data_IF_954033852530
#
_entry.id   IF_954033852530
#
_cell.length_a   1.000
_cell.length_b   1.000
_cell.length_c   1.000
_cell.angle_alpha   90.00
_cell.angle_beta   90.00
_cell.angle_gamma   90.00
#
_symmetry.space_group_name_H-M   'P 1'
#
loop_
_entity.id
_entity.type
_entity.pdbx_description
1 polymer ?
#
# COMPACT_ATOMS: atom_id res chain seq x y z
N UNK A 1 -9.35 -13.85 -28.60
CA UNK A 1 -8.82 -12.61 -27.99
C UNK A 1 -7.64 -13.58 -27.31
N UNK A 2 -7.28 -14.90 -27.22
CA UNK A 2 -6.27 -15.68 -26.67
C UNK A 2 -5.00 -15.84 -28.05
N UNK A 3 -5.78 -15.64 -28.99
CA UNK A 3 -4.74 -15.34 -30.26
C UNK A 3 -4.39 -14.22 -30.82
N UNK A 4 -4.73 -13.00 -30.05
CA UNK A 4 -4.05 -11.70 -30.01
C UNK A 4 -2.90 -11.50 -28.69
N UNK A 5 -3.13 -12.35 -28.07
CA UNK A 5 -1.99 -12.70 -26.55
C UNK A 5 -0.76 -13.07 -26.69
N UNK A 6 -1.02 -14.67 -27.23
CA UNK A 6 -0.17 -15.47 -27.43
C UNK A 6 1.16 -15.02 -28.37
N UNK A 7 0.97 -14.27 -29.23
CA UNK A 7 2.03 -13.36 -29.96
C UNK A 7 2.79 -12.24 -29.19
N UNK A 8 2.38 -11.80 -28.03
CA UNK A 8 2.97 -10.82 -27.28
C UNK A 8 4.53 -11.56 -26.03
N UNK A 9 4.71 -12.69 -26.31
CA UNK A 9 5.41 -13.58 -25.18
C UNK A 9 6.94 -12.92 -25.39
N UNK A 10 7.54 -12.46 -26.62
CA UNK A 10 8.95 -11.95 -26.55
C UNK A 10 9.24 -10.50 -27.01
N UNK A 11 10.16 -9.99 -26.23
CA UNK A 11 11.06 -9.17 -27.32
C UNK A 11 10.27 -7.43 -27.13
N UNK A 12 10.64 -6.63 -28.05
CA UNK A 12 9.88 -5.37 -28.34
C UNK A 12 7.88 -5.22 -27.80
N UNK A 13 7.40 -6.31 -28.33
CA UNK A 13 6.20 -6.42 -28.09
C UNK A 13 5.92 -6.83 -26.92
N UNK A 14 6.12 -7.26 -25.92
CA UNK A 14 6.18 -7.30 -24.72
C UNK A 14 6.17 -5.83 -23.29
N UNK A 15 7.31 -5.46 -24.02
CA UNK A 15 7.36 -4.51 -23.17
C UNK A 15 6.22 -2.77 -23.71
N UNK A 16 6.18 -2.75 -24.88
CA UNK A 16 5.27 -1.99 -25.34
C UNK A 16 3.91 -2.27 -25.14
N UNK A 17 3.22 -3.65 -24.36
CA UNK A 17 2.05 -4.08 -24.23
C UNK A 17 2.34 -3.42 -22.20
N UNK A 18 3.12 -3.89 -21.73
CA UNK A 18 3.27 -3.27 -20.09
C UNK A 18 2.99 -2.00 -19.90
N UNK A 19 4.02 -1.11 -21.24
CA UNK A 19 4.07 0.64 -21.11
C UNK A 19 2.51 0.75 -21.47
N UNK A 20 1.50 0.33 -22.33
CA UNK A 20 0.40 1.06 -22.65
C UNK A 20 -0.36 0.23 -21.21
N UNK A 21 -0.29 -0.88 -20.77
CA UNK A 21 -1.02 -1.18 -19.85
C UNK A 21 -0.68 -0.26 -18.62
N UNK A 22 0.38 0.24 -18.08
CA UNK A 22 0.87 1.45 -17.06
C UNK A 22 0.37 2.43 -17.32
N UNK A 23 0.54 3.09 -18.57
CA UNK A 23 -0.33 4.39 -18.92
C UNK A 23 -1.81 4.51 -18.62
N UNK A 24 -2.49 3.33 -19.14
CA UNK A 24 -3.59 3.65 -18.89
C UNK A 24 -3.79 3.51 -17.45
N UNK A 25 -3.25 2.39 -16.47
CA UNK A 25 -3.18 2.19 -15.08
C UNK A 25 -3.04 3.81 -14.29
N UNK A 26 -1.85 4.50 -14.75
CA UNK A 26 -1.48 5.73 -14.87
C UNK A 26 -2.63 6.92 -14.72
N UNK A 27 -3.68 6.89 -16.06
CA UNK A 27 -4.21 7.62 -16.54
C UNK A 27 -5.74 7.72 -15.23
N UNK A 28 -6.07 6.28 -15.13
CA UNK A 28 -7.11 5.83 -14.33
C UNK A 28 -6.59 6.09 -12.75
N UNK A 29 -5.37 6.24 -12.04
CA UNK A 29 -5.21 6.75 -10.92
C UNK A 29 -5.09 8.59 -11.20
N UNK A 30 -4.90 9.22 -12.32
CA UNK A 30 -5.25 10.23 -12.18
C UNK A 30 -6.57 10.66 -11.94
N UNK A 31 -7.41 10.00 -13.31
CA UNK A 31 -8.72 10.66 -13.22
C UNK A 31 -9.33 10.03 -12.06
N UNK A 32 -9.05 9.41 -10.97
CA UNK A 32 -9.32 9.35 -9.65
C UNK A 32 -9.90 10.67 -9.05
N UNK A 33 -9.32 11.55 -8.99
CA UNK A 33 -8.67 12.47 -8.02
C UNK A 33 -8.26 13.58 -9.11
N UNK A 34 -8.73 13.94 -10.27
CA UNK A 34 -8.13 14.99 -11.03
C UNK A 34 -7.54 16.41 -10.31
N UNK A 35 -8.57 16.95 -9.62
CA UNK A 35 -7.76 17.97 -8.74
C UNK A 35 -6.26 18.01 -8.35
N UNK A 36 -5.83 16.98 -7.52
CA UNK A 36 -4.48 17.11 -7.40
C UNK A 36 -3.52 17.23 -8.33
N UNK A 37 -3.93 16.71 -9.08
CA UNK A 37 -2.82 17.14 -10.91
C UNK A 37 -3.38 18.20 -11.42
N UNK A 38 -4.40 19.23 -11.49
CA UNK A 38 -4.82 20.31 -11.57
C UNK A 38 -4.17 21.38 -10.92
N UNK A 39 -4.57 21.62 -9.29
CA UNK A 39 -4.25 22.55 -8.67
C UNK A 39 -2.98 22.65 -8.02
N UNK A 40 -2.14 20.65 -7.86
CA UNK A 40 -1.05 20.61 -6.90
C UNK A 40 -1.51 20.59 -5.63
N UNK A 41 -0.79 19.29 -4.75
CA UNK A 41 -1.27 19.40 -3.57
C UNK A 41 -0.31 18.77 -2.44
N UNK A 42 0.08 19.36 -1.50
CA UNK A 42 1.07 18.74 -0.55
C UNK A 42 -0.04 17.84 0.71
N UNK A 43 0.21 17.16 0.98
CA UNK A 43 -0.54 15.92 1.41
C UNK A 43 -0.08 15.63 2.94
N UNK A 44 -0.64 16.28 3.86
CA UNK A 44 -0.83 16.64 5.62
C UNK A 44 0.73 16.84 6.09
N UNK A 45 1.66 16.09 6.35
CA UNK A 45 2.83 16.15 7.18
C UNK A 45 3.71 16.44 5.94
N UNK A 46 3.44 16.07 4.27
CA UNK A 46 4.86 15.89 3.29
C UNK A 46 4.61 17.84 2.94
N UNK A 47 4.07 18.84 3.11
CA UNK A 47 4.35 19.74 3.10
C UNK A 47 4.28 20.54 5.01
N UNK A 48 3.60 20.37 5.45
CA UNK A 48 4.23 21.00 6.97
C UNK A 48 5.32 20.20 7.43
N UNK A 49 6.22 19.08 7.40
CA UNK A 49 6.79 18.89 8.18
C UNK A 49 8.21 17.80 7.32
N UNK A 50 8.04 17.53 5.93
CA UNK A 50 8.93 17.27 4.88
C UNK A 50 9.56 18.48 4.12
N UNK A 51 8.47 18.87 3.62
CA UNK A 51 8.82 20.25 2.44
C UNK A 51 9.75 21.63 3.32
N UNK A 52 8.96 21.72 4.43
CA UNK A 52 9.64 22.43 5.58
C UNK A 52 10.68 22.17 5.56
N UNK A 53 11.29 20.91 6.14
CA UNK A 53 12.25 20.49 6.76
C UNK A 53 13.20 20.51 5.31
N UNK A 54 13.05 20.47 4.37
CA UNK A 54 13.26 20.86 2.87
C UNK A 54 14.57 21.93 2.81
N UNK A 55 13.46 22.92 3.10
CA UNK A 55 13.59 24.53 2.95
C UNK A 55 14.81 25.06 4.11
N UNK A 56 13.98 24.48 5.38
CA UNK A 56 15.12 25.12 6.59
C UNK A 56 16.24 24.23 6.86
N UNK A 57 16.65 23.01 6.66
CA UNK A 57 17.34 22.30 7.11
C UNK A 57 18.96 21.73 5.92
N UNK A 58 19.92 21.88 6.46
CA UNK A 58 21.23 21.37 5.21
C UNK A 58 20.66 20.15 4.72
N UNK A 59 20.83 19.71 3.04
CA UNK A 59 20.31 18.80 2.72
C UNK A 59 20.47 17.75 3.11
N UNK A 60 21.56 17.25 3.05
CA UNK A 60 21.73 15.92 4.20
C UNK A 60 21.29 15.40 5.74
N UNK A 61 20.90 17.04 6.44
CA UNK A 61 20.01 16.81 7.66
C UNK A 61 18.52 16.48 6.87
N UNK A 62 18.22 17.22 5.55
CA UNK A 62 16.75 16.78 5.77
C UNK A 62 16.29 15.57 5.38
N UNK A 63 17.54 14.58 4.66
CA UNK A 63 17.79 13.61 3.50
C UNK A 63 17.07 12.24 4.61
N UNK A 64 17.92 12.34 5.63
CA UNK A 64 18.00 11.44 7.10
C UNK A 64 17.25 12.08 7.99
N UNK A 65 16.46 13.03 7.49
CA UNK A 65 15.49 13.14 9.27
C UNK A 65 14.32 12.29 9.54
N UNK A 66 14.10 12.11 10.80
CA UNK A 66 13.70 11.18 11.60
C UNK A 66 12.05 11.72 11.92
N UNK A 67 10.71 10.93 11.30
CA UNK A 67 9.72 11.39 11.36
C UNK A 67 9.02 10.63 12.26
N UNK A 68 8.32 10.51 13.61
CA UNK A 68 7.40 9.85 13.49
C UNK A 68 7.94 8.44 14.24
N UNK A 69 9.38 8.38 15.03
CA UNK A 69 9.97 7.18 15.28
C UNK A 69 10.93 6.56 13.27
N UNK A 70 11.00 7.04 12.86
CA UNK A 70 12.02 6.45 11.57
C UNK A 70 11.74 7.14 10.65
N UNK A 71 12.68 6.85 9.63
CA UNK A 71 12.81 8.13 8.61
C UNK A 71 12.10 7.65 7.34
N UNK A 72 11.85 8.29 6.87
CA UNK A 72 10.91 8.02 5.37
C UNK A 72 11.88 8.53 4.27
N UNK A 73 13.02 7.92 3.62
CA UNK A 73 13.88 8.25 2.92
C UNK A 73 13.36 8.88 1.56
N UNK A 74 12.22 7.96 0.82
CA UNK A 74 11.50 8.97 -0.16
C UNK A 74 10.68 9.82 0.26
N UNK A 75 10.18 10.13 1.12
CA UNK A 75 9.39 11.46 1.31
C UNK A 75 10.61 12.77 1.69
N UNK A 76 11.38 12.41 2.10
CA UNK A 76 12.45 13.29 2.39
C UNK A 76 13.31 13.72 1.08
N UNK A 77 13.66 12.80 0.62
CA UNK A 77 14.70 12.45 -1.26
C UNK A 77 13.38 13.58 -1.98
N UNK A 78 12.48 13.08 -2.07
CA UNK A 78 11.12 13.29 -2.90
C UNK A 78 11.23 15.28 -2.52
N UNK A 79 10.79 15.75 -1.29
CA UNK A 79 10.19 17.16 -1.03
C UNK A 79 11.90 17.40 -0.97
N UNK A 80 12.78 17.14 -0.99
CA UNK A 80 14.27 17.83 -1.24
C UNK A 80 14.40 18.30 -2.68
N UNK A 81 14.28 17.24 -3.27
CA UNK A 81 14.23 17.78 -5.18
C UNK A 81 13.35 18.74 -5.39
N UNK A 82 11.64 18.22 -4.65
CA UNK A 82 10.68 19.53 -5.40
C UNK A 82 11.32 21.09 -4.61
N UNK A 83 11.92 20.87 -3.55
CA UNK A 83 12.62 22.47 -2.96
C UNK A 83 13.46 23.18 -4.24
N UNK A 84 13.71 22.51 -5.05
CA UNK A 84 14.81 22.71 -5.97
C UNK A 84 13.85 23.10 -7.30
N UNK A 85 12.55 22.99 -7.21
CA UNK A 85 12.05 23.83 -8.42
C UNK A 85 11.97 25.29 -8.76
N UNK A 86 11.99 25.90 -9.47
CA UNK A 86 12.65 27.67 -9.80
C UNK A 86 11.11 27.87 -8.41
N UNK A 87 9.79 27.83 -8.72
CA UNK A 87 8.83 28.39 -7.90
C UNK A 87 7.97 27.17 -7.27
N UNK A 88 8.10 27.48 -5.47
CA UNK A 88 7.56 26.28 -4.68
C UNK A 88 5.71 26.19 -5.16
N UNK A 89 5.26 27.01 -5.90
CA UNK A 89 4.17 26.62 -6.77
C UNK A 89 3.41 25.76 -6.97
N UNK A 90 4.98 24.94 -7.98
CA UNK A 90 5.07 23.59 -8.41
C UNK A 90 5.60 23.08 -7.98
N UNK A 91 6.49 23.30 -6.45
CA UNK A 91 6.87 22.04 -5.75
C UNK A 91 5.88 20.51 -5.78
N UNK A 92 5.05 20.93 -5.52
CA UNK A 92 4.06 19.69 -5.14
C UNK A 92 4.30 18.26 -6.54
N UNK A 93 4.29 18.89 -7.53
CA UNK A 93 4.02 18.21 -9.04
C UNK A 93 5.42 16.87 -9.15
N UNK A 94 6.37 17.45 -8.30
CA UNK A 94 7.44 16.63 -8.02
C UNK A 94 7.17 15.55 -7.06
N UNK A 95 6.44 15.45 -6.36
CA UNK A 95 6.19 14.69 -4.69
C UNK A 95 4.83 13.57 -5.82
N UNK A 96 3.76 14.58 -6.28
CA UNK A 96 2.94 13.79 -7.00
C UNK A 96 3.52 12.80 -7.97
N UNK A 97 4.31 13.14 -8.57
CA UNK A 97 5.09 12.47 -9.93
C UNK A 97 5.67 11.77 -8.99
N UNK A 98 6.88 11.71 -8.28
CA UNK A 98 7.46 10.50 -7.56
C UNK A 98 6.17 9.53 -6.70
N UNK A 99 5.06 10.01 -6.34
CA UNK A 99 4.15 9.36 -5.42
C UNK A 99 3.41 7.89 -6.63
N UNK A 100 3.16 8.90 -8.08
CA UNK A 100 2.55 7.87 -9.21
C UNK A 100 3.54 6.76 -9.71
N UNK A 101 4.96 7.46 -9.33
CA UNK A 101 5.78 6.16 -9.67
C UNK A 101 5.97 5.02 -8.87
N UNK A 102 6.07 5.65 -7.72
CA UNK A 102 5.73 4.20 -6.76
C UNK A 102 4.74 3.56 -6.44
N UNK A 103 3.42 3.87 -6.42
CA UNK A 103 2.21 3.40 -6.76
C UNK A 103 1.83 2.63 -8.58
N UNK A 104 2.78 2.98 -9.31
CA UNK A 104 2.57 1.73 -10.49
C UNK A 104 3.75 0.69 -10.16
N UNK A 105 4.73 0.68 -8.86
CA UNK A 105 5.58 -0.33 -8.61
C UNK A 105 4.95 -1.51 -8.55
N UNK A 106 3.58 -2.06 -7.70
CA UNK A 106 2.87 -3.39 -7.46
C UNK A 106 2.09 -3.36 -9.27
N UNK A 107 1.49 -2.64 -9.78
CA UNK A 107 1.29 -3.25 -11.37
C UNK A 107 2.21 -3.41 -12.45
N UNK A 108 3.74 -2.62 -11.79
CA UNK A 108 4.79 -3.58 -12.87
C UNK A 108 5.28 -4.33 -12.04
N UNK A 109 5.33 -4.93 -11.17
CA UNK A 109 5.79 -6.34 -10.32
C UNK A 109 5.05 -7.25 -11.05
N UNK A 110 3.92 -7.27 -11.27
CA UNK A 110 2.66 -8.21 -11.46
C UNK A 110 3.12 -8.43 -13.02
N UNK A 111 2.97 -7.35 -14.22
CA UNK A 111 3.25 -7.16 -15.32
C UNK A 111 4.35 -8.09 -15.27
N UNK A 112 5.58 -7.67 -15.18
CA UNK A 112 6.70 -8.42 -15.72
C UNK A 112 7.04 -9.59 -14.77
N UNK A 113 6.57 -10.41 -13.83
CA UNK A 113 6.03 -11.49 -13.62
C UNK A 113 6.22 -12.84 -14.57
N UNK A 114 6.56 -13.90 -14.38
CA UNK A 114 6.41 -15.07 -15.37
C UNK A 114 6.14 -16.26 -14.66
N UNK A 115 5.69 -16.27 -13.33
CA UNK A 115 5.14 -17.26 -12.12
C UNK A 115 3.86 -17.96 -13.41
N UNK A 116 3.63 -19.15 -13.79
CA UNK A 116 2.97 -19.79 -14.59
C UNK A 116 1.41 -19.41 -14.01
N UNK A 117 0.94 -18.79 -12.99
CA UNK A 117 -0.81 -18.75 -12.70
C UNK A 117 -0.85 -17.00 -13.39
N UNK A 118 0.25 -16.11 -13.49
CA UNK A 118 -0.15 -14.98 -13.73
C UNK A 118 0.10 -14.95 -15.36
N UNK A 119 0.50 -16.19 -16.10
CA UNK A 119 0.77 -15.83 -17.57
C UNK A 119 0.08 -15.53 -18.13
N UNK A 120 -1.31 -15.79 -17.96
CA UNK A 120 -2.15 -15.25 -18.89
C UNK A 120 -2.78 -13.73 -18.45
N UNK A 121 -2.73 -13.11 -19.77
CA UNK A 121 -2.88 -11.84 -20.15
C UNK A 121 -4.07 -11.10 -19.07
N UNK A 122 -5.15 -11.80 -18.77
CA UNK A 122 -6.51 -11.82 -18.03
C UNK A 122 -6.06 -11.99 -17.18
N UNK A 123 -5.20 -12.82 -16.31
CA UNK A 123 -5.43 -12.62 -14.88
C UNK A 123 -4.19 -11.71 -14.67
N UNK A 124 -3.33 -11.23 -15.64
CA UNK A 124 -2.57 -9.87 -14.93
C UNK A 124 -3.69 -8.60 -15.09
N UNK A 125 -4.54 -8.47 -16.15
CA UNK A 125 -5.31 -7.67 -16.11
C UNK A 125 -6.34 -7.53 -15.36
N UNK A 126 -6.73 -8.89 -14.65
CA UNK A 126 -7.57 -8.88 -13.66
C UNK A 126 -7.25 -8.26 -12.16
N UNK A 127 -5.52 -8.86 -11.58
CA UNK A 127 -4.87 -8.65 -10.90
C UNK A 127 -4.85 -6.89 -10.62
N UNK A 128 -4.38 -6.48 -11.40
CA UNK A 128 -4.28 -4.81 -11.60
C UNK A 128 -5.25 -4.42 -11.92
N UNK A 129 -6.51 -4.60 -12.31
CA UNK A 129 -7.88 -4.00 -11.61
C UNK A 129 -8.42 -4.24 -10.26
N UNK A 130 -8.18 -5.32 -9.81
CA UNK A 130 -8.00 -5.78 -8.18
C UNK A 130 -7.55 -4.90 -7.36
N UNK A 131 -6.27 -4.57 -7.70
CA UNK A 131 -5.34 -3.63 -7.32
C UNK A 131 -5.81 -1.89 -7.34
N UNK A 132 -5.96 -1.94 -8.41
CA UNK A 132 -6.46 -0.25 -8.65
C UNK A 132 -7.91 -0.22 -7.70
N UNK A 133 -8.73 -1.20 -7.78
CA UNK A 133 -10.38 -0.58 -7.08
C UNK A 133 -9.97 -1.50 -5.47
N UNK A 134 -9.30 -1.46 -4.75
CA UNK A 134 -8.99 -2.18 -3.66
C UNK A 134 -9.82 -0.64 -2.51
N UNK A 135 -10.99 -1.13 -1.69
CA UNK A 135 -11.99 -0.13 -1.15
C UNK A 135 -11.15 0.79 -0.74
N UNK A 136 -9.84 0.76 0.37
CA UNK A 136 -9.51 1.31 1.31
C UNK A 136 -7.97 1.88 0.57
N UNK A 137 -8.21 2.45 -0.15
CA UNK A 137 -7.23 3.37 -0.85
C UNK A 137 -6.72 4.95 -1.19
N UNK A 138 -7.95 5.76 -0.48
CA UNK A 138 -8.07 6.85 -0.89
C UNK A 138 -7.21 7.81 -0.27
N UNK A 139 -6.40 7.32 1.31
CA UNK A 139 -5.31 8.46 2.37
C UNK A 139 -4.12 8.23 1.30
N UNK A 140 -3.81 6.73 0.45
CA UNK A 140 -2.76 7.06 0.21
C UNK A 140 -2.22 7.36 -1.33
N UNK A 141 -3.19 8.09 -1.74
CA UNK A 141 -3.21 8.51 -3.53
C UNK A 141 -2.59 9.66 -3.49
N UNK A 142 -1.65 9.64 -4.48
CA UNK A 142 -0.56 10.54 -5.37
C UNK A 142 0.12 11.20 -4.17
N UNK A 143 1.00 10.55 -3.61
CA UNK A 143 1.92 11.21 -2.40
C UNK A 143 2.53 10.77 -1.88
N UNK A 144 4.10 11.21 -1.22
CA UNK A 144 4.82 10.83 -1.13
C UNK A 144 5.12 9.96 0.25
N UNK A 145 4.49 10.39 1.29
CA UNK A 145 4.21 9.86 2.89
C UNK A 145 3.96 8.51 2.47
N UNK A 146 2.94 8.09 1.72
CA UNK A 146 2.33 6.49 1.60
C UNK A 146 2.92 5.48 0.62
N UNK A 147 4.40 6.26 0.57
CA UNK A 147 4.81 5.49 -0.79
C UNK A 147 5.56 4.03 -0.13
N UNK A 148 5.83 4.17 1.32
CA UNK A 148 5.94 2.80 2.47
C UNK A 148 5.43 2.00 2.46
N UNK A 149 3.83 2.31 1.89
CA UNK A 149 2.89 1.23 1.74
C UNK A 149 2.32 0.78 1.01
N UNK A 150 3.03 1.45 -0.35
CA UNK A 150 3.50 0.44 -1.93
C UNK A 150 4.72 0.03 -1.97
N UNK A 151 5.80 0.38 -1.39
CA UNK A 151 6.89 -0.41 -1.12
C UNK A 151 6.52 -2.09 -0.20
N UNK A 152 5.79 -1.68 1.00
CA UNK A 152 5.52 -2.93 1.57
C UNK A 152 4.78 -4.04 0.92
N UNK A 153 3.72 -3.17 -0.02
CA UNK A 153 2.76 -4.28 -0.64
C UNK A 153 3.71 -4.71 -1.85
N UNK A 154 4.76 -4.08 -2.55
CA UNK A 154 5.98 -5.01 -3.39
C UNK A 154 6.78 -6.00 -2.99
N UNK A 155 7.37 -5.60 -1.35
CA UNK A 155 7.69 -6.68 -0.89
C UNK A 155 7.15 -7.80 -0.79
N UNK A 156 5.76 -7.86 -0.40
CA UNK A 156 4.89 -8.70 0.03
C UNK A 156 4.53 -10.07 -1.47
N UNK A 157 4.45 -9.27 -2.75
CA UNK A 157 4.46 -9.54 -3.83
C UNK A 157 5.82 -10.19 -4.09
N UNK A 158 7.00 -9.43 -4.22
CA UNK A 158 8.56 -9.93 -4.48
C UNK A 158 8.60 -11.40 -3.66
N UNK A 159 8.43 -11.58 -2.36
CA UNK A 159 8.37 -12.30 -1.64
C UNK A 159 7.73 -13.69 -1.98
N UNK A 160 6.47 -13.44 -3.07
CA UNK A 160 5.56 -14.64 -3.50
C UNK A 160 5.92 -15.47 -4.76
N UNK A 161 6.30 -14.26 -5.40
CA UNK A 161 6.99 -14.28 -6.97
C UNK A 161 8.28 -14.76 -7.42
N UNK A 162 8.52 -15.79 -8.20
CA UNK A 162 9.56 -16.45 -8.77
C UNK A 162 10.41 -15.63 -9.68
N UNK A 163 11.70 -16.01 -9.24
CA UNK A 163 12.65 -14.76 -10.23
C UNK A 163 13.30 -15.53 -11.42
N UNK A 164 13.08 -15.09 -11.99
CA UNK A 164 13.60 -15.63 -13.48
C UNK A 164 14.60 -14.64 -14.40
N UNK A 165 15.62 -13.67 -13.74
CA UNK A 165 16.36 -13.19 -14.73
C UNK A 165 16.89 -12.52 -13.69
N UNK A 166 18.72 -12.22 -13.90
CA UNK A 166 19.54 -11.47 -13.12
C UNK A 166 19.13 -9.88 -12.64
N UNK A 167 18.33 -8.77 -14.12
CA UNK A 167 18.10 -7.60 -14.21
C UNK A 167 17.18 -8.00 -12.84
N UNK A 168 15.86 -8.35 -13.24
CA UNK A 168 14.60 -8.61 -12.69
C UNK A 168 15.26 -8.78 -11.11
N UNK A 169 16.48 -9.93 -11.22
CA UNK A 169 16.89 -10.01 -9.39
C UNK A 169 17.02 -8.42 -9.00
N UNK A 170 18.40 -7.94 -9.58
CA UNK A 170 18.64 -6.82 -9.11
C UNK A 170 17.70 -5.83 -8.79
N UNK A 171 16.83 -5.65 -9.66
CA UNK A 171 15.70 -4.72 -9.24
C UNK A 171 14.69 -4.64 -8.12
N UNK A 172 14.66 -6.35 -7.86
CA UNK A 172 13.78 -6.80 -7.21
C UNK A 172 14.62 -6.21 -5.65
N UNK A 173 16.26 -6.52 -5.64
CA UNK A 173 17.25 -6.29 -4.07
C UNK A 173 17.22 -4.94 -3.93
N UNK A 174 17.04 -4.16 -5.27
CA UNK A 174 17.18 -1.94 -4.75
C UNK A 174 15.83 -2.25 -4.01
N UNK A 175 14.32 -2.57 -4.48
CA UNK A 175 13.09 -2.24 -3.63
C UNK A 175 13.20 -2.97 -2.19
N UNK A 176 13.70 -4.27 -1.80
CA UNK A 176 13.71 -4.85 -0.71
C UNK A 176 15.09 -4.07 0.17
N UNK A 177 16.20 -3.55 -0.44
CA UNK A 177 16.66 -2.15 0.51
C UNK A 177 16.18 -1.30 0.75
N UNK A 178 15.41 -0.71 0.09
CA UNK A 178 15.21 0.41 0.33
C UNK A 178 13.62 0.86 0.92
N UNK A 179 12.65 -0.73 0.86
CA UNK A 179 11.87 -0.43 1.55
C UNK A 179 11.64 0.28 2.59
N UNK A 180 12.49 -0.89 3.85
CA UNK A 180 12.57 -0.95 5.35
C UNK A 180 13.01 0.70 5.92
N UNK A 181 13.62 1.56 4.81
CA UNK A 181 14.55 3.00 4.88
C UNK A 181 13.26 3.83 4.82
N UNK A 182 12.19 3.29 4.66
CA UNK A 182 10.84 4.45 3.90
C UNK A 182 9.63 3.95 5.34
N UNK A 183 9.99 2.95 6.03
CA UNK A 183 8.77 3.01 7.18
C UNK A 183 8.85 1.55 7.98
N UNK A 184 8.05 0.79 8.86
CA UNK A 184 8.35 -0.27 9.68
C UNK A 184 7.56 -1.01 8.97
N UNK A 185 6.42 -0.81 8.20
CA UNK A 185 5.68 -1.90 7.51
C UNK A 185 6.76 -3.27 6.69
N UNK A 186 7.85 -2.78 6.21
CA UNK A 186 8.40 -3.67 5.41
C UNK A 186 9.37 -4.28 6.47
N UNK A 187 9.65 -3.65 7.43
CA UNK A 187 10.84 -4.16 8.52
C UNK A 187 9.92 -5.61 8.92
N UNK A 188 8.96 -5.36 9.21
CA UNK A 188 8.55 -7.10 9.47
C UNK A 188 7.99 -7.46 8.67
N UNK A 189 8.13 -8.06 7.39
CA UNK A 189 8.51 -8.46 6.30
C UNK A 189 9.87 -9.26 6.35
N UNK A 190 10.90 -8.95 6.26
CA UNK A 190 12.40 -9.68 7.37
C UNK A 190 12.26 -11.22 7.45
N UNK A 191 10.93 -11.38 8.87
CA UNK A 191 10.98 -12.37 9.07
C UNK A 191 10.32 -13.72 7.37
N UNK A 192 9.01 -13.39 6.73
CA UNK A 192 8.66 -14.46 5.84
C UNK A 192 9.77 -14.21 4.41
N UNK A 193 10.54 -13.31 4.36
CA UNK A 193 11.81 -13.36 3.53
C UNK A 193 12.69 -14.61 4.44
N UNK A 194 13.26 -14.56 5.56
CA UNK A 194 13.91 -15.44 6.41
C UNK A 194 13.13 -16.87 6.16
N UNK A 195 12.20 -16.92 6.20
CA UNK A 195 11.48 -18.76 5.93
C UNK A 195 11.43 -18.80 4.95
N UNK A 196 11.24 -17.98 3.99
CA UNK A 196 11.25 -18.28 2.04
C UNK A 196 12.77 -18.60 2.05
N UNK A 197 13.49 -18.08 2.43
CA UNK A 197 14.70 -18.67 2.21
C UNK A 197 15.82 -19.86 2.79
N UNK A 198 14.71 -20.44 4.16
CA UNK A 198 14.98 -21.32 4.62
C UNK A 198 14.19 -22.49 4.18
N UNK A 199 13.05 -22.38 3.56
CA UNK A 199 12.17 -23.34 2.56
C UNK A 199 12.98 -23.80 1.44
N UNK A 200 12.93 -22.21 0.85
CA UNK A 200 13.27 -22.66 -0.64
C UNK A 200 15.00 -23.42 -0.92
N UNK A 201 15.42 -22.79 -0.09
CA UNK A 201 17.47 -22.79 0.18
C UNK A 201 17.92 -22.20 -1.39
N UNK A 202 17.01 -21.22 -1.89
CA UNK A 202 18.12 -20.92 -2.83
C UNK A 202 18.98 -19.81 -2.77
N UNK A 203 19.60 -19.30 -3.28
CA UNK A 203 20.94 -18.28 -3.50
C UNK A 203 20.06 -16.91 -3.72
N UNK A 204 19.22 -16.97 -4.77
CA UNK A 204 18.45 -15.72 -5.05
C UNK A 204 17.57 -15.26 -4.04
N UNK A 205 16.98 -16.57 -2.85
CA UNK A 205 16.54 -16.10 -1.81
C UNK A 205 17.28 -15.96 -0.91
N UNK A 206 18.28 -16.25 -0.61
CA UNK A 206 19.50 -15.55 0.38
C UNK A 206 19.42 -13.92 0.16
N UNK A 207 20.15 -13.91 -1.08
CA UNK A 207 19.83 -12.20 -1.23
C UNK A 207 18.63 -11.39 -1.10
N UNK A 208 17.54 -11.82 -1.63
CA UNK A 208 16.69 -11.16 -0.88
C UNK A 208 16.04 -10.62 0.63
N UNK A 209 16.53 -11.82 1.22
CA UNK A 209 16.68 -11.82 2.74
C UNK A 209 17.86 -11.23 3.22
N UNK A 210 19.17 -11.28 2.77
CA UNK A 210 19.99 -10.10 3.25
C UNK A 210 19.14 -8.67 2.99
N UNK A 211 19.38 -8.06 1.62
CA UNK A 211 18.75 -6.96 1.15
C UNK A 211 17.72 -6.30 1.89
N UNK A 212 16.93 -6.79 2.54
CA UNK A 212 15.47 -5.94 3.33
C UNK A 212 16.27 -6.52 4.69
N UNK A 213 16.80 -7.07 5.44
CA UNK A 213 17.61 -7.45 7.01
C UNK A 213 18.14 -6.09 6.56
N UNK A 214 19.26 -5.70 5.62
CA UNK A 214 20.43 -4.82 5.64
C UNK A 214 19.64 -3.55 5.84
N UNK A 215 18.61 -2.92 5.13
CA UNK A 215 17.55 -2.24 5.10
C UNK A 215 17.10 -2.21 6.43
N UNK A 216 16.41 -3.00 6.80
CA UNK A 216 16.27 -3.29 8.28
C UNK A 216 16.93 -2.45 9.57
N UNK A 217 17.67 -3.24 9.50
CA UNK A 217 19.19 -3.22 10.42
C UNK A 217 19.65 -1.69 10.51
N UNK A 218 19.55 -0.86 9.21
CA UNK A 218 19.94 0.34 9.43
C UNK A 218 19.09 1.26 9.81
N UNK A 219 17.38 1.25 9.47
CA UNK A 219 16.59 1.84 10.09
C UNK A 219 16.47 1.97 11.45
N UNK A 220 16.45 0.26 11.91
CA UNK A 220 16.21 0.33 13.18
C UNK A 220 17.53 1.05 14.24
N UNK A 221 18.85 0.39 14.00
CA UNK A 221 19.93 1.19 14.13
C UNK A 221 19.86 2.53 14.49
N UNK A 222 19.74 3.50 13.62
CA UNK A 222 20.35 4.70 13.40
C UNK A 222 18.97 5.75 13.34
N UNK A 223 18.26 5.39 12.98
CA UNK A 223 16.66 6.02 12.50
C UNK A 223 14.98 6.09 13.40
N UNK A 224 15.34 4.90 14.02
CA UNK A 224 14.21 4.13 14.68
C UNK A 224 13.95 5.02 16.06
N UNK A 225 13.08 5.32 16.76
CA UNK A 225 12.83 5.89 18.38
C UNK A 225 11.51 5.89 18.15
N UNK A 226 10.82 5.80 19.69
CA UNK A 226 9.46 5.67 20.10
C UNK A 226 9.33 6.66 19.70
N UNK A 227 7.98 6.89 19.69
CA UNK A 227 6.84 8.04 19.08
C UNK A 227 5.92 8.10 19.55
N UNK A 228 5.54 9.02 20.45
CA UNK A 228 4.27 9.48 21.14
C UNK A 228 3.25 9.21 20.30
N UNK A 229 2.20 8.19 21.41
CA UNK A 229 0.63 7.99 20.86
C UNK A 229 0.92 6.45 19.52
N UNK A 230 1.87 5.97 19.32
CA UNK A 230 2.03 4.58 18.92
C UNK A 230 1.59 3.80 20.04
N UNK A 231 1.17 2.38 20.07
CA UNK A 231 0.81 1.63 21.19
C UNK A 231 0.07 1.43 22.33
N UNK A 232 -0.77 2.72 21.68
CA UNK A 232 -1.05 3.00 23.13
C UNK A 232 -2.57 1.68 23.71
N UNK A 233 -3.08 0.74 23.23
CA UNK A 233 -4.06 -0.07 23.11
C UNK A 233 -3.21 -2.07 22.31
N UNK A 234 -2.09 -2.56 22.91
CA UNK A 234 -2.25 -4.10 22.50
C UNK A 234 -3.09 -5.26 22.43
N UNK A 235 -4.35 -4.92 22.21
CA UNK A 235 -5.14 -6.13 22.75
C UNK A 235 -5.67 -6.82 21.19
N UNK A 236 -5.66 -8.06 21.76
CA UNK A 236 -5.26 -9.34 20.50
C UNK A 236 -7.16 -8.69 19.91
N UNK A 237 -8.33 -8.97 20.94
CA UNK A 237 -9.38 -8.97 20.10
C UNK A 237 -10.12 -7.62 19.59
N UNK A 238 -9.66 -6.66 19.60
CA UNK A 238 -10.13 -5.54 18.92
C UNK A 238 -9.19 -5.23 17.04
N UNK A 239 -7.93 -6.07 17.36
CA UNK A 239 -6.95 -6.49 16.59
C UNK A 239 -7.59 -7.46 15.27
N UNK A 240 -7.82 -8.62 15.54
CA UNK A 240 -8.91 -9.25 15.28
C UNK A 240 -10.19 -8.87 14.67
N UNK A 241 -11.10 -8.11 15.35
CA UNK A 241 -12.23 -7.36 14.70
C UNK A 241 -12.02 -6.40 13.95
N UNK A 242 -10.59 -5.37 13.98
CA UNK A 242 -10.16 -4.88 12.39
C UNK A 242 -9.94 -5.43 11.51
N UNK A 243 -9.04 -7.02 11.51
CA UNK A 243 -8.76 -7.32 10.50
C UNK A 243 -10.09 -8.03 9.57
N UNK A 244 -10.90 -8.58 10.47
CA UNK A 244 -12.11 -9.11 9.38
C UNK A 244 -12.92 -7.60 9.08
N UNK A 245 -13.21 -6.88 10.07
CA UNK A 245 -14.28 -5.56 9.20
C UNK A 245 -13.42 -4.78 8.52
N UNK A 246 -12.41 -4.93 7.94
CA UNK A 246 -11.51 -3.90 7.28
C UNK A 246 -10.70 -5.20 6.15
N UNK A 247 -10.97 -5.90 6.53
CA UNK A 247 -10.05 -6.76 5.29
C UNK A 247 -11.41 -7.34 4.32
N UNK A 248 -11.74 -8.67 4.70
CA UNK A 248 -13.51 -9.12 4.47
C UNK A 248 -14.55 -8.82 4.36
N UNK A 249 -15.00 -7.88 5.18
CA UNK A 249 -15.58 -7.12 5.48
C UNK A 249 -16.31 -5.96 4.35
N UNK A 250 -15.16 -4.89 4.26
CA UNK A 250 -14.84 -4.26 3.45
C UNK A 250 -14.57 -4.48 1.80
N UNK A 251 -13.83 -5.14 1.57
CA UNK A 251 -13.86 -5.80 0.02
C UNK A 251 -14.24 -6.42 -0.47
N UNK A 252 -15.65 -7.35 0.15
CA UNK A 252 -16.37 -7.87 -0.27
C UNK A 252 -17.88 -7.25 0.20
N UNK A 253 -18.14 -6.18 0.99
CA UNK A 253 -19.15 -5.15 1.73
C UNK A 253 -19.01 -3.76 0.82
N UNK A 254 -17.69 -3.87 0.31
CA UNK A 254 -17.81 -1.99 -0.04
C UNK A 254 -17.45 -1.16 1.32
N UNK A 255 -17.14 0.45 1.11
CA UNK A 255 -17.57 1.38 2.10
C UNK A 255 -18.87 1.89 1.71
N UNK A 256 -20.00 1.06 2.57
CA UNK A 256 -21.56 1.53 2.62
C UNK A 256 -22.00 2.06 3.76
N UNK A 257 -23.24 2.13 3.83
CA UNK A 257 -23.76 2.73 5.19
C UNK A 257 -24.18 1.28 6.17
N UNK A 258 -24.01 0.02 5.72
CA UNK A 258 -24.72 -1.30 6.15
C UNK A 258 -23.09 -1.54 6.52
N UNK A 259 -22.05 -1.68 5.48
CA UNK A 259 -20.53 -1.98 6.35
C UNK A 259 -20.48 -1.05 7.24
N UNK A 260 -20.34 0.29 7.06
CA UNK A 260 -19.95 1.27 8.31
C UNK A 260 -20.91 1.37 9.94
N UNK A 261 -21.80 1.16 9.55
CA UNK A 261 -22.97 0.26 10.60
C UNK A 261 -22.40 -0.81 11.46
N UNK A 262 -22.39 -2.27 10.83
CA UNK A 262 -21.31 -2.97 11.18
C UNK A 262 -20.28 -2.54 11.94
N UNK A 263 -19.45 -1.98 11.38
CA UNK A 263 -18.08 -1.05 11.63
C UNK A 263 -18.24 -0.72 13.24
N UNK A 264 -19.04 0.36 13.36
CA UNK A 264 -18.99 1.03 14.21
C UNK A 264 -20.11 0.61 15.27
N UNK A 265 -21.05 -0.85 14.92
CA UNK A 265 -21.24 -1.38 16.49
C UNK A 265 -19.89 -2.24 16.89
N UNK A 266 -19.74 -2.45 16.01
CA UNK A 266 -17.87 -3.85 16.68
C UNK A 266 -17.06 -2.51 17.37
N UNK A 267 -16.89 -1.37 16.81
CA UNK A 267 -16.38 -0.53 17.36
C UNK A 267 -16.65 -0.05 18.76
N UNK A 268 -17.84 0.09 18.94
CA UNK A 268 -18.85 0.75 20.23
C UNK A 268 -18.61 -0.37 21.24
N UNK A 269 -18.91 -1.80 20.60
CA UNK A 269 -18.21 -2.78 21.80
C UNK A 269 -17.20 -3.12 22.45
N UNK A 270 -16.63 -1.75 21.96
CA UNK A 270 -15.06 -1.83 23.02
C UNK A 270 -14.89 -0.35 23.56
N UNK A 271 -16.00 0.10 23.34
CA UNK A 271 -15.37 1.93 24.27
C UNK A 271 -15.94 1.26 25.84
N UNK A 272 -15.00 1.16 26.18
CA UNK A 272 -15.10 0.90 27.98
C UNK A 272 -14.92 -0.40 28.36
N UNK A 273 -14.03 -1.50 27.27
CA UNK A 273 -14.19 -2.33 28.05
C UNK A 273 -13.10 -3.39 26.62
N UNK A 274 -12.04 -3.64 27.47
CA UNK A 274 -11.18 -4.84 26.63
C UNK A 274 -11.99 -6.05 25.81
N UNK A 275 -13.17 -6.64 26.17
CA UNK A 275 -14.07 -7.49 26.15
C UNK A 275 -15.11 -6.67 25.35
N UNK A 276 -14.92 -6.72 23.80
CA UNK A 276 -15.91 -6.77 22.90
C UNK A 276 -16.43 -7.41 22.12
N UNK A 277 -17.37 -7.53 20.92
CA UNK A 277 -17.90 -8.84 20.47
C UNK A 277 -17.09 -9.52 20.41
N UNK A 278 -17.83 -11.06 20.42
CA UNK A 278 -16.59 -12.31 20.00
C UNK A 278 -16.96 -12.59 18.76
N UNK A 279 -18.03 -12.10 17.60
CA UNK A 279 -18.71 -12.44 16.51
C UNK A 279 -17.61 -12.77 15.22
N UNK A 280 -16.82 -11.31 15.12
CA UNK A 280 -15.72 -10.54 14.33
C UNK A 280 -14.39 -11.53 14.26
N UNK A 281 -13.95 -11.75 15.72
CA UNK A 281 -12.95 -12.58 16.02
C UNK A 281 -13.00 -14.10 15.21
N UNK A 282 -14.56 -14.81 15.57
CA UNK A 282 -14.54 -15.95 14.86
C UNK A 282 -14.55 -16.31 13.27
N UNK A 283 -15.16 -14.84 12.78
CA UNK A 283 -15.36 -15.04 11.64
C UNK A 283 -13.78 -14.50 11.09
N UNK A 284 -12.70 -13.47 11.20
CA UNK A 284 -11.69 -14.00 11.24
C UNK A 284 -10.95 -15.18 11.21
N UNK A 285 -10.76 -16.24 12.23
CA UNK A 285 -10.30 -17.52 12.00
C UNK A 285 -11.43 -18.19 11.04
N UNK A 286 -12.91 -18.45 10.76
CA UNK A 286 -13.43 -18.63 9.93
C UNK A 286 -13.45 -17.93 8.39
N UNK A 287 -12.61 -17.17 8.21
CA UNK A 287 -12.05 -16.65 6.99
C UNK A 287 -11.23 -17.08 6.29
N UNK A 288 -10.10 -16.51 7.41
CA UNK A 288 -8.57 -16.95 6.46
C UNK A 288 -7.89 -18.16 7.28
N UNK A 289 -8.74 -19.19 7.82
CA UNK A 289 -7.99 -20.42 8.21
C UNK A 289 -8.71 -21.32 7.17
N UNK A 290 -9.32 -21.39 6.53
CA UNK A 290 -9.53 -22.10 5.40
C UNK A 290 -8.21 -21.98 4.01
N UNK A 291 -8.77 -20.78 3.96
CA UNK A 291 -7.36 -20.09 3.03
C UNK A 291 -6.20 -20.39 3.50
N UNK A 292 -5.73 -20.47 4.63
CA UNK A 292 -4.22 -20.89 4.84
C UNK A 292 -4.28 -22.36 4.56
N UNK A 293 -5.35 -23.20 5.18
CA UNK A 293 -4.93 -24.63 5.07
C UNK A 293 -5.51 -25.62 3.59
N UNK A 294 -5.90 -24.52 2.65
CA UNK A 294 -6.06 -24.56 0.96
C UNK A 294 -4.52 -24.41 0.71
N UNK A 295 -3.86 -23.42 1.03
CA UNK A 295 -2.74 -22.74 0.54
C UNK A 295 -1.10 -23.54 0.94
N UNK A 296 -1.39 -24.28 1.93
CA UNK A 296 -0.54 -25.56 2.86
C UNK A 296 -0.87 -26.70 1.92
N UNK A 297 -1.96 -27.50 1.92
CA UNK A 297 -2.14 -28.69 1.20
C UNK A 297 -2.24 -28.49 0.00
N UNK A 298 -2.49 -27.89 -0.50
CA UNK A 298 -2.30 -27.98 -2.04
C UNK A 298 -0.92 -26.97 -2.69
N UNK A 299 0.09 -27.79 -3.35
CA UNK A 299 1.25 -27.48 -3.78
C UNK A 299 1.59 -26.36 -4.92
N UNK A 300 -0.03 -26.45 -5.56
CA UNK A 300 -0.13 -25.33 -7.00
C UNK A 300 -0.38 -23.94 -5.94
N UNK A 301 -0.75 -24.09 -4.58
CA UNK A 301 -1.37 -22.53 -4.06
C UNK A 301 -0.45 -22.04 -3.42
N UNK A 302 0.80 -22.57 -3.54
CA UNK A 302 2.35 -22.40 -2.66
C UNK A 302 2.37 -20.55 -2.63
N UNK A 303 1.87 -20.40 -3.73
CA UNK A 303 1.80 -18.34 -3.96
C UNK A 303 1.00 -18.06 -2.75
N UNK A 304 -0.08 -18.44 -2.67
CA UNK A 304 -1.09 -17.73 -1.90
C UNK A 304 -0.67 -17.59 -0.16
N UNK A 305 -0.04 -18.71 0.03
CA UNK A 305 0.41 -19.17 0.96
C UNK A 305 1.41 -18.01 1.70
N UNK A 306 2.34 -17.33 0.51
CA UNK A 306 3.06 -16.49 1.04
C UNK A 306 2.64 -15.12 1.06
N UNK A 307 1.66 -14.97 0.59
CA UNK A 307 0.85 -13.88 0.34
C UNK A 307 -0.28 -13.58 1.55
N UNK A 308 -1.04 -14.66 1.92
CA UNK A 308 -1.53 -14.72 3.56
C UNK A 308 -0.67 -14.61 4.63
N UNK A 309 0.60 -15.43 4.22
CA UNK A 309 1.70 -15.01 5.21
C UNK A 309 2.37 -13.45 5.27
N UNK A 310 2.40 -12.79 4.22
CA UNK A 310 2.83 -11.82 4.22
C UNK A 310 1.79 -10.64 4.76
N UNK A 311 0.82 -11.05 4.43
CA UNK A 311 -0.48 -10.12 5.29
C UNK A 311 -0.71 -10.33 6.56
N UNK A 312 -1.10 -11.46 7.03
CA UNK A 312 -0.97 -11.60 8.28
C UNK A 312 0.22 -10.88 9.12
N UNK A 313 1.70 -10.99 8.96
CA UNK A 313 2.27 -10.16 9.16
C UNK A 313 2.04 -9.04 9.41
N UNK A 314 2.23 -8.53 8.16
CA UNK A 314 2.32 -7.25 8.04
C UNK A 314 0.82 -6.89 8.64
N UNK A 315 -0.36 -6.87 8.09
CA UNK A 315 -1.54 -5.97 8.88
C UNK A 315 -2.13 -5.98 10.50
N UNK A 316 -1.13 -7.52 11.21
CA UNK A 316 -1.17 -7.25 12.84
C UNK A 316 -0.03 -6.50 12.81
N UNK A 317 1.12 -6.06 12.75
CA UNK A 317 2.50 -5.08 12.45
C UNK A 317 1.75 -3.67 12.29
N UNK A 318 1.16 -3.30 11.53
CA UNK A 318 0.35 -2.57 10.75
C UNK A 318 -0.48 -1.71 12.14
N UNK A 319 -1.57 -2.63 12.46
CA UNK A 319 -2.83 -2.44 13.31
C UNK A 319 -2.21 -2.24 14.69
N UNK A 320 -1.41 -2.68 15.29
CA UNK A 320 -0.40 -2.63 16.52
C UNK A 320 0.40 -1.48 16.74
N UNK A 321 0.86 -0.98 15.76
CA UNK A 321 1.76 0.57 15.11
C UNK A 321 0.93 1.60 14.82
N UNK A 322 -0.09 1.50 14.73
CA UNK A 322 -1.20 2.18 14.53
C UNK A 322 -1.09 3.48 15.32
N UNK A 323 -1.58 4.68 14.74
CA UNK A 323 -2.20 5.51 15.79
C UNK A 323 -3.14 5.39 16.26
N UNK A 324 -3.85 5.81 17.71
CA UNK A 324 -4.76 5.43 18.40
C UNK A 324 -4.82 4.06 18.70
N UNK A 325 -3.99 3.08 17.94
CA UNK A 325 -3.85 1.73 18.08
C UNK A 325 -5.39 0.36 17.71
N UNK A 326 -5.51 -0.51 17.84
CA UNK A 326 -6.13 -1.51 16.97
C UNK A 326 -7.53 -0.59 16.94
N UNK A 327 -8.19 -0.32 18.16
CA UNK A 327 -9.70 -0.01 17.74
C UNK A 327 -9.95 1.39 17.67
N UNK A 328 -8.98 2.50 16.86
CA UNK A 328 -9.29 3.75 16.26
C UNK A 328 -9.22 2.93 14.66
N UNK A 329 -8.78 1.71 14.56
CA UNK A 329 -8.81 0.83 13.03
C UNK A 329 -10.15 0.14 12.89
N UNK A 330 -11.01 0.17 14.09
CA UNK A 330 -12.53 -0.23 13.07
C UNK A 330 -13.51 1.26 13.46
N UNK A 331 -12.89 1.81 12.15
CA UNK A 331 -13.54 3.42 11.55
C UNK A 331 -13.35 2.92 10.13
N UNK A 332 -14.54 2.86 9.58
CA UNK A 332 -15.26 2.77 8.05
C UNK A 332 -14.02 3.43 7.02
N UNK A 333 -13.51 4.83 7.65
CA UNK A 333 -12.98 5.99 6.76
C UNK A 333 -11.78 6.53 6.78
N UNK A 334 -11.31 5.94 8.51
CA UNK A 334 -9.66 6.45 8.63
C UNK A 334 -8.96 5.22 8.54
N UNK A 335 -7.50 5.73 8.62
CA UNK A 335 -6.74 4.49 8.62
C UNK A 335 -6.25 3.91 7.83
N UNK A 336 -7.01 4.08 6.46
CA UNK A 336 -6.76 3.54 5.12
C UNK A 336 -5.74 2.67 4.84
N UNK A 337 -4.69 3.60 4.94
CA UNK A 337 -3.12 3.35 4.94
C UNK A 337 -2.85 2.01 6.17
N UNK A 338 -3.11 1.90 6.90
CA UNK A 338 -2.53 0.55 7.59
C UNK A 338 -3.04 -0.53 7.01
N UNK A 339 -4.63 -0.40 6.49
CA UNK A 339 -5.17 -1.49 5.71
C UNK A 339 -5.27 -1.97 4.45
N UNK A 340 -4.50 -0.92 3.51
CA UNK A 340 -4.73 -0.98 2.24
C UNK A 340 -3.70 -2.61 1.53
N UNK A 341 -2.28 -2.36 2.41
CA UNK A 341 -1.43 -3.36 1.76
C UNK A 341 -2.25 -4.75 2.14
N UNK A 342 -3.08 -5.10 3.07
CA UNK A 342 -3.75 -6.38 3.25
C UNK A 342 -5.38 -6.47 2.81
N UNK A 343 -5.81 -5.63 2.58
CA UNK A 343 -6.55 -5.62 1.47
C UNK A 343 -6.43 -5.99 -0.14
N UNK A 344 -5.37 -5.81 -0.62
CA UNK A 344 -4.42 -5.67 -1.85
C UNK A 344 -4.34 -7.45 -1.33
N UNK A 345 -3.18 -7.80 -0.51
CA UNK A 345 -2.57 -8.84 -0.59
C UNK A 345 -3.70 -10.12 -0.88
N UNK A 346 -5.14 -9.52 0.01
CA UNK A 346 -6.18 -10.43 -0.08
C UNK A 346 -6.90 -10.32 -1.30
N UNK A 347 -6.75 -9.24 -2.08
CA UNK A 347 -7.32 -9.60 -3.33
C UNK A 347 -6.49 -10.26 -3.90
N UNK A 348 -5.35 -10.06 -4.15
CA UNK A 348 -4.51 -10.97 -5.12
C UNK A 348 -4.30 -12.55 -4.85
N UNK A 349 -4.15 -12.45 -3.30
CA UNK A 349 -4.61 -14.12 -2.84
C UNK A 349 -6.17 -14.58 -3.55
N UNK A 350 -6.46 -14.16 -3.14
CA UNK A 350 -8.35 -14.53 -3.66
C UNK A 350 -7.95 -14.96 -5.22
N UNK A 351 -7.82 -14.18 -6.34
CA UNK A 351 -7.32 -14.47 -7.48
C UNK A 351 -6.09 -15.57 -7.76
N UNK A 352 -5.25 -15.48 -7.07
CA UNK A 352 -4.16 -16.38 -7.37
C UNK A 352 -4.92 -17.91 -6.84
N UNK A 353 -5.49 -17.90 -5.84
CA UNK A 353 -6.28 -19.43 -5.07
C UNK A 353 -7.12 -19.71 -6.71
N UNK A 354 -8.03 -18.63 -7.08
CA UNK A 354 -8.96 -19.50 -8.14
C UNK A 354 -8.17 -19.80 -9.50
N UNK A 355 -6.96 -19.43 -9.62
CA UNK A 355 -6.18 -19.69 -10.69
C UNK A 355 -5.61 -20.67 -10.22
N UNK A 356 -5.12 -21.41 -9.35
CA UNK A 356 -4.03 -22.38 -8.89
C UNK A 356 -5.38 -23.75 -8.11
N UNK A 357 -6.86 -23.26 -7.72
CA UNK A 357 -7.58 -24.61 -7.57
C UNK A 357 -7.42 -25.77 -8.39
N UNK A 358 -8.70 -26.32 -7.61
CA UNK A 358 -9.69 -27.16 -8.64
C UNK A 358 -10.49 -26.58 -9.67
N UNK A 359 -10.66 -27.74 -10.73
CA UNK A 359 -11.46 -27.13 -11.92
C UNK A 359 -12.87 -26.90 -11.14
N UNK A 360 -13.19 -26.89 -10.11
CA UNK A 360 -14.40 -26.64 -9.69
C UNK A 360 -14.54 -25.45 -8.94
N UNK A 361 -13.45 -24.96 -8.14
CA UNK A 361 -13.45 -23.37 -7.93
C UNK A 361 -13.27 -22.81 -8.59
N UNK A 362 -12.20 -23.06 -9.86
CA UNK A 362 -11.90 -22.55 -10.71
C UNK A 362 -13.28 -21.67 -11.54
N UNK A 363 -13.81 -22.71 -11.71
CA UNK A 363 -15.35 -22.24 -12.44
C UNK A 363 -16.52 -20.74 -11.53
N UNK A 364 -16.07 -20.90 -10.35
CA UNK A 364 -16.61 -19.85 -9.04
C UNK A 364 -15.66 -18.64 -9.78
N UNK A 365 -14.30 -18.55 -9.93
CA UNK A 365 -13.12 -17.99 -10.26
C UNK A 365 -13.66 -16.04 -10.54
N UNK A 366 -14.33 -16.43 -11.92
CA UNK A 366 -15.35 -14.61 -12.65
C UNK A 366 -15.91 -14.33 -12.17
N UNK A 367 -17.02 -14.76 -11.27
CA UNK A 367 -17.79 -14.41 -10.65
C UNK A 367 -17.30 -13.55 -9.53
N UNK A 368 -16.47 -14.18 -8.67
CA UNK A 368 -16.10 -13.60 -7.28
C UNK A 368 -15.24 -12.28 -7.70
N UNK A 369 -14.22 -12.42 -8.92
CA UNK A 369 -13.86 -11.53 -9.55
C UNK A 369 -14.62 -10.53 -9.88
N UNK A 370 -15.40 -11.21 -10.43
CA UNK A 370 -16.31 -9.39 -11.25
C UNK A 370 -17.27 -8.90 -9.95
N UNK A 371 -17.74 -9.52 -8.93
CA UNK A 371 -18.31 -9.27 -7.64
C UNK A 371 -17.39 -8.27 -7.12
N UNK A 372 -15.75 -8.89 -6.85
CA UNK A 372 -15.13 -7.86 -6.10
C UNK A 372 -14.29 -6.50 -7.17
N UNK A 373 -14.49 -6.44 -8.22
CA UNK A 373 -14.29 -5.56 -9.09
C UNK A 373 -15.29 -4.50 -9.05
N UNK A 374 -17.08 -5.10 -9.13
CA UNK A 374 -18.26 -4.09 -9.23
C UNK A 374 -18.05 -3.13 -7.73
N UNK A 375 -18.01 -4.02 -6.44
CA UNK A 375 -18.17 -3.44 -5.17
C UNK A 375 -16.73 -2.69 -5.20
N UNK A 376 -15.82 -2.67 -5.63
CA UNK A 376 -14.15 -1.77 -5.65
C UNK A 376 -14.30 -0.67 -6.27
N UNK A 377 -14.93 -0.77 -7.94
CA UNK A 377 -15.29 0.31 -8.47
C UNK A 377 -16.29 0.77 -8.01
N UNK A 378 -17.17 0.71 -7.29
CA UNK A 378 -18.28 2.10 -6.65
C UNK A 378 -17.86 2.74 -5.59
N UNK A 379 -16.87 2.18 -4.88
CA UNK A 379 -15.79 2.95 -3.56
C UNK A 379 -14.62 3.55 -4.31
N UNK A 380 -13.94 2.82 -5.39
CA UNK A 380 -12.99 3.96 -6.23
C UNK A 380 -13.76 5.37 -6.69
N UNK A 381 -14.87 5.00 -7.16
CA UNK A 381 -15.37 6.89 -7.61
C UNK A 381 -16.03 7.88 -6.56
N UNK A 382 -16.32 7.17 -5.46
CA UNK A 382 -16.95 7.21 -4.08
C UNK A 382 -16.06 7.93 -3.34
N UNK A 383 -14.78 8.20 -3.59
CA UNK A 383 -13.52 8.63 -2.15
C UNK A 383 -13.83 8.89 -1.15
N UNK A 384 -12.99 8.72 -0.12
CA UNK A 384 -13.98 9.07 1.13
C UNK A 384 -13.09 9.85 1.72
N UNK A 385 -11.90 9.89 1.46
CA UNK A 385 -10.76 11.31 1.19
C UNK A 385 -10.46 12.11 0.08
N UNK A 386 -9.60 12.90 0.22
CA UNK A 386 -9.52 13.32 -1.10
C UNK A 386 -9.65 14.10 -1.75
N UNK A 387 -11.11 14.46 -1.85
CA UNK A 387 -12.02 15.21 -2.68
C UNK A 387 -11.86 17.08 -3.30
N UNK A 388 -11.62 17.09 -1.36
CA UNK A 388 -11.28 19.35 -1.64
C UNK A 388 -10.03 19.65 -0.78
N UNK A 389 -9.42 20.17 -1.19
CA UNK A 389 -8.54 20.67 0.25
C UNK A 389 -8.25 22.14 -1.01
N UNK A 390 -7.43 22.92 -0.26
CA UNK A 390 -6.95 24.64 -0.69
C UNK A 390 -5.91 24.21 -1.94
N UNK A 391 -6.06 25.14 -3.40
CA UNK A 391 -5.61 24.86 -4.02
C UNK A 391 -3.81 25.49 -3.99
N UNK A 392 -2.84 24.93 -4.02
CA UNK A 392 -1.35 25.22 -3.80
C UNK A 392 -0.80 26.16 -4.49
N UNK A 393 -1.32 26.25 -5.54
CA UNK A 393 -0.90 27.76 -6.00
C UNK A 393 -0.85 28.57 -5.87
N UNK A 394 -2.60 28.84 -5.24
CA UNK A 394 -3.53 30.17 -5.02
C UNK A 394 -3.12 30.25 -3.42
N UNK A 395 -3.06 29.47 -2.36
CA UNK A 395 -2.78 29.52 -1.29
C UNK A 395 -0.43 30.46 -1.23
N UNK A 396 -0.24 29.80 -2.04
CA UNK A 396 1.19 30.17 -2.40
C UNK A 396 0.83 31.52 -2.75
N UNK A 397 0.45 32.12 -3.61
CA UNK A 397 -0.25 33.59 -3.98
C UNK A 397 -0.56 34.92 -2.79
N UNK A 398 -1.44 33.94 -1.68
CA UNK A 398 -1.82 34.54 -0.98
C UNK A 398 -0.02 34.99 0.06
N UNK A 399 0.41 33.61 0.71
CA UNK A 399 2.08 33.77 1.11
C UNK A 399 2.62 34.78 0.33
N UNK A 400 2.73 34.87 -0.52
CA UNK A 400 3.95 35.60 -1.43
C UNK A 400 3.25 37.36 -1.38
N UNK A 401 2.27 37.24 -1.09
CA UNK A 401 1.56 38.62 -1.05
C UNK A 401 1.60 39.29 1.50
N UNK A 402 1.47 38.13 1.47
CA UNK A 402 1.72 38.33 2.90
C UNK A 402 2.50 37.13 3.37
N UNK A 403 4.04 37.27 4.21
CA UNK A 403 4.64 35.92 4.41
C UNK A 403 4.43 35.30 5.77
N UNK A 404 3.59 36.04 7.01
CA UNK A 404 2.98 35.71 7.84
C UNK A 404 1.73 34.77 7.93
N UNK A 405 1.26 34.61 6.15
CA UNK A 405 0.08 33.59 6.03
C UNK A 405 0.17 32.11 5.94
N UNK A 406 -0.01 31.74 6.96
CA UNK A 406 -0.04 29.87 7.39
C UNK A 406 -0.90 29.52 5.98
N UNK A 407 -0.12 28.99 5.13
CA UNK A 407 -0.63 28.71 3.62
C UNK A 407 -1.04 27.21 3.73
N UNK A 408 -2.52 26.97 3.35
CA UNK A 408 -3.80 26.13 3.75
C UNK A 408 -2.92 24.82 2.65
N UNK A 409 -2.93 23.39 3.32
CA UNK A 409 -2.65 22.23 2.51
C UNK A 409 -4.03 20.98 2.75
N UNK A 410 -3.66 20.35 2.35
CA UNK A 410 -4.66 19.19 1.96
C UNK A 410 -4.44 17.81 3.26
N UNK A 411 -4.86 17.04 3.77
CA UNK A 411 -6.66 17.71 4.26
C UNK A 411 -6.89 18.80 4.44
N UNK A 412 -8.11 19.12 4.19
CA UNK A 412 -8.83 20.88 5.16
C UNK A 412 -8.03 20.47 6.87
N UNK A 413 -7.55 21.43 7.38
CA UNK A 413 -7.53 22.03 8.59
C UNK A 413 -5.70 21.47 8.70
N UNK A 414 -5.39 21.44 7.68
CA UNK A 414 -3.63 21.54 7.36
C UNK A 414 -3.19 22.48 6.91
N UNK A 415 -1.62 22.95 7.61
CA UNK A 415 -1.56 23.98 7.32
C UNK A 415 0.29 24.66 7.21
N UNK A 416 0.65 24.73 6.29
CA UNK A 416 2.24 25.19 6.17
C UNK A 416 2.48 26.76 7.01
N UNK A 417 3.68 26.95 7.46
CA UNK A 417 4.33 27.94 7.75
C UNK A 417 5.56 28.33 7.10
N UNK A 418 5.60 28.93 5.99
CA UNK A 418 7.11 28.51 4.84
C UNK A 418 8.12 29.70 5.70
N UNK A 419 9.05 29.99 5.50
CA UNK A 419 10.15 30.91 6.37
C UNK A 419 10.14 32.41 5.84
#
# INVERSE_FOLDING_TARGET
>A
MNLFFDQYESGKKKWFFIAIVLFVYAVLICTRAPQIIITGRFWAEEGKVFFYNAMVMPPLKALFNSYGGYINLVANAATLLAYTTKSIAFAPYVTITIGLIFQLLPPFLILTAKDEWLKPPLVKLAALALLLFVPSSSEVWLQVLHCQFELALSCALILSLEINTKKLQVFYLIILFLAPLCGPGSIVLTVPFLLRFVTDRARSRFFQFLSISIGAMLQLVFFYHTDGGRGAQHWFQPALAAVFCREPLQVFGGINSLTTAIILHVRTSFEGSTIGLVWPQIMTILFFGPLFIISVLFKKSRVCFWLLLANAIFTGAALFGSIGGAVSQLDAYAGERYIIVGQSLLVITILAMFVTSTSAIRRFTPFVVLWLLVVGTHTYWHPVINRTGAPWREEVQKWQLDHNYSIRTWPDGWFVNLP
#
